data_IF_025763016777
#
_entry.id   IF_025763016777
#
_cell.length_a   1.000
_cell.length_b   1.000
_cell.length_c   1.000
_cell.angle_alpha   90.00
_cell.angle_beta   90.00
_cell.angle_gamma   90.00
#
_symmetry.space_group_name_H-M   'P 1'
#
loop_
_entity.id
_entity.type
_entity.pdbx_description
1 polymer ?
#
# COMPACT_ATOMS: atom_id res chain seq x y z
N UNK A 1 16.14 20.25 22.07
CA UNK A 1 16.16 20.58 20.68
C UNK A 1 17.18 21.81 20.56
N UNK A 2 17.97 22.18 19.07
CA UNK A 2 19.05 22.29 19.00
C UNK A 2 18.71 24.15 19.61
N UNK A 3 17.59 24.70 19.30
CA UNK A 3 16.61 26.01 19.44
C UNK A 3 16.64 26.10 21.24
N UNK A 4 16.81 24.85 21.89
CA UNK A 4 16.37 25.09 23.57
C UNK A 4 17.52 24.76 24.00
N UNK A 5 18.68 24.05 23.64
CA UNK A 5 19.97 23.68 24.77
C UNK A 5 21.25 24.46 24.09
N UNK A 6 21.03 25.26 22.69
CA UNK A 6 22.13 25.80 22.05
C UNK A 6 23.19 24.56 21.68
N UNK A 7 23.11 23.22 21.92
CA UNK A 7 24.13 22.30 21.73
C UNK A 7 23.65 21.37 20.17
N UNK A 8 24.70 21.35 19.24
CA UNK A 8 24.05 20.39 18.22
C UNK A 8 24.26 19.13 18.86
N UNK A 9 24.08 17.95 17.78
CA UNK A 9 23.89 16.23 17.80
C UNK A 9 24.44 15.78 17.13
N UNK A 10 25.39 14.57 16.66
CA UNK A 10 25.56 13.50 16.09
C UNK A 10 23.89 13.03 15.48
N UNK A 11 23.78 12.95 14.34
CA UNK A 11 22.91 11.96 13.89
C UNK A 11 23.42 11.32 13.13
N UNK A 12 23.29 9.84 13.13
CA UNK A 12 23.76 8.62 12.20
C UNK A 12 22.79 7.61 11.62
N UNK A 13 22.71 7.53 10.40
CA UNK A 13 22.06 6.32 10.08
C UNK A 13 22.85 5.64 8.49
N UNK A 14 22.10 4.74 8.57
CA UNK A 14 22.72 4.04 7.42
C UNK A 14 21.70 3.80 5.99
N UNK A 15 22.26 3.44 4.87
CA UNK A 15 21.19 3.15 3.75
C UNK A 15 20.22 1.87 3.82
N UNK A 16 20.39 0.72 5.02
CA UNK A 16 20.01 -0.25 5.44
C UNK A 16 19.10 0.34 6.46
N UNK A 17 19.04 1.34 7.71
CA UNK A 17 18.19 2.16 8.44
C UNK A 17 17.15 2.56 7.25
N UNK A 18 17.29 3.38 6.20
CA UNK A 18 16.56 3.82 4.99
C UNK A 18 15.39 3.20 4.94
N UNK A 19 16.06 2.12 4.10
CA UNK A 19 15.04 1.08 3.61
C UNK A 19 14.03 0.14 4.46
N UNK A 20 15.00 -0.11 5.96
CA UNK A 20 14.04 -0.97 6.84
C UNK A 20 12.80 0.03 6.63
N UNK A 21 12.96 1.37 7.12
CA UNK A 21 11.52 1.93 7.41
C UNK A 21 10.38 1.51 6.20
N UNK A 22 11.20 1.28 5.09
CA UNK A 22 9.75 1.25 3.36
C UNK A 22 9.18 -0.30 4.28
N UNK A 23 9.42 -0.90 4.88
CA UNK A 23 9.29 -2.57 5.18
C UNK A 23 8.34 -2.71 5.88
N UNK A 24 7.84 -1.65 6.94
CA UNK A 24 7.13 -1.65 7.80
C UNK A 24 5.98 -2.78 7.27
N UNK A 25 5.32 -2.67 6.55
CA UNK A 25 3.94 -3.56 6.10
C UNK A 25 4.21 -4.86 5.76
N UNK A 26 5.31 -5.09 4.20
CA UNK A 26 5.61 -6.85 4.26
C UNK A 26 6.43 -7.26 5.33
N UNK A 27 6.98 -6.32 6.57
CA UNK A 27 7.77 -7.03 7.74
C UNK A 27 6.39 -7.45 8.66
N UNK A 28 5.26 -6.93 8.54
CA UNK A 28 3.68 -7.19 9.62
C UNK A 28 3.79 -8.52 8.97
N UNK A 29 3.01 -8.50 7.53
CA UNK A 29 2.73 -9.90 7.18
C UNK A 29 3.43 -11.07 6.92
N UNK A 30 4.78 -10.92 7.61
CA UNK A 30 5.83 -11.85 7.61
C UNK A 30 5.37 -12.42 9.18
N UNK A 31 5.27 -11.24 10.01
CA UNK A 31 5.29 -11.55 11.22
C UNK A 31 4.44 -12.17 12.04
N UNK A 32 3.10 -12.28 10.78
CA UNK A 32 1.61 -12.26 11.46
C UNK A 32 0.99 -13.42 10.59
N UNK A 33 1.93 -13.72 9.55
CA UNK A 33 1.42 -14.53 8.39
C UNK A 33 2.28 -15.97 8.09
N UNK A 34 3.34 -15.70 9.28
CA UNK A 34 4.17 -16.91 9.40
C UNK A 34 5.25 -16.76 7.67
N UNK A 35 4.78 -16.73 6.83
CA UNK A 35 5.47 -16.61 5.66
C UNK A 35 5.77 -14.63 4.82
N UNK A 36 6.84 -14.73 4.02
CA UNK A 36 7.00 -13.26 3.34
C UNK A 36 5.87 -13.57 2.01
N UNK A 37 5.32 -12.33 2.25
CA UNK A 37 4.27 -12.13 1.20
C UNK A 37 4.93 -12.01 -0.33
N UNK A 38 4.29 -12.89 -1.25
CA UNK A 38 4.68 -12.80 -2.71
C UNK A 38 4.83 -11.39 -3.19
N UNK A 39 5.64 -11.93 -4.41
CA UNK A 39 5.65 -10.24 -5.18
C UNK A 39 4.62 -10.22 -6.10
N UNK A 40 3.60 -9.10 -5.45
CA UNK A 40 2.50 -8.61 -6.08
C UNK A 40 2.28 -7.40 -7.00
N UNK A 41 3.48 -7.16 -7.60
CA UNK A 41 3.29 -5.85 -8.34
C UNK A 41 3.07 -4.80 -7.71
N UNK A 42 1.95 -4.20 -8.58
CA UNK A 42 0.97 -3.28 -7.78
C UNK A 42 -0.30 -3.43 -7.70
N UNK A 43 -0.61 -4.75 -7.09
CA UNK A 43 -1.71 -5.08 -6.33
C UNK A 43 -1.51 -5.38 -4.99
N UNK A 44 -2.51 -4.14 -4.47
CA UNK A 44 -2.73 -3.95 -2.78
C UNK A 44 -2.49 -5.54 -2.17
N UNK A 45 -2.20 -6.00 -0.88
CA UNK A 45 -1.95 -6.93 -0.91
C UNK A 45 -3.03 -7.47 0.39
N UNK A 46 -4.24 -6.65 0.88
CA UNK A 46 -5.64 -6.93 1.30
C UNK A 46 -6.86 -5.98 1.00
N UNK A 47 -6.69 -5.52 -0.31
CA UNK A 47 -7.69 -5.31 -0.65
C UNK A 47 -8.00 -5.35 -1.94
N UNK A 48 -9.05 -5.74 -2.33
CA UNK A 48 -9.85 -5.44 -3.79
C UNK A 48 -11.12 -4.82 -3.95
N UNK A 49 -11.14 -4.32 -5.32
CA UNK A 49 -10.37 -4.27 -6.44
C UNK A 49 -9.42 -2.79 -6.11
N UNK A 50 -7.87 -3.50 -6.14
CA UNK A 50 -7.37 -2.59 -5.63
C UNK A 50 -5.91 -2.82 -6.45
N UNK A 51 -5.26 -2.19 -7.80
CA UNK A 51 -3.99 -2.19 -8.34
C UNK A 51 -4.57 -2.15 -10.24
N UNK A 52 -3.52 -2.87 -10.85
CA UNK A 52 -3.91 -3.53 -11.88
C UNK A 52 -4.55 -3.88 -12.95
N UNK A 53 -5.46 -3.45 -13.33
CA UNK A 53 -6.59 -4.30 -14.28
C UNK A 53 -6.70 -4.21 -15.66
N UNK A 54 -6.71 -4.98 -16.26
CA UNK A 54 -6.44 -5.12 -17.86
C UNK A 54 -7.66 -4.52 -18.38
N UNK A 55 -7.56 -4.09 -19.67
CA UNK A 55 -8.66 -3.25 -20.46
C UNK A 55 -8.43 -2.97 -21.98
N UNK A 56 -9.15 -3.37 -22.99
CA UNK A 56 -9.07 -3.02 -24.22
C UNK A 56 -7.97 -2.72 -25.14
N UNK A 57 -7.68 -1.32 -24.10
CA UNK A 57 -6.48 -0.82 -24.79
C UNK A 57 -4.97 -0.43 -24.21
N UNK A 58 -5.30 -1.44 -22.61
CA UNK A 58 -3.85 -1.03 -22.06
C UNK A 58 -4.59 -1.75 -20.60
N UNK A 59 -4.09 -1.12 -19.38
CA UNK A 59 -4.63 -1.22 -17.99
C UNK A 59 -4.78 0.13 -17.67
N UNK A 60 -5.98 0.15 -16.41
CA UNK A 60 -6.00 1.32 -15.64
C UNK A 60 -5.60 0.68 -14.17
N UNK A 61 -5.25 1.41 -13.25
CA UNK A 61 -5.08 1.33 -11.96
C UNK A 61 -6.73 1.53 -10.95
N UNK A 62 -7.24 0.37 -10.09
CA UNK A 62 -8.08 0.81 -9.64
C UNK A 62 -7.89 1.13 -8.16
N UNK A 63 -8.47 1.79 -7.15
CA UNK A 63 -7.81 1.90 -5.95
C UNK A 63 -9.53 2.27 -5.00
N UNK A 64 -10.36 0.98 -5.12
CA UNK A 64 -11.47 0.87 -4.70
C UNK A 64 -11.39 0.71 -2.89
N UNK A 65 -10.94 1.02 -1.67
CA UNK A 65 -10.98 0.85 -0.81
C UNK A 65 -11.86 1.27 0.51
N UNK A 66 -12.99 1.79 0.17
CA UNK A 66 -14.61 1.70 0.70
C UNK A 66 -15.47 0.86 0.85
N UNK A 67 -16.45 1.24 1.09
CA UNK A 67 -17.76 0.64 1.25
C UNK A 67 -18.67 1.42 -0.18
N UNK A 68 -18.71 3.10 0.01
CA UNK A 68 -18.87 3.75 -0.90
C UNK A 68 -18.37 3.39 -1.98
N UNK A 69 -17.01 3.44 -2.04
CA UNK A 69 -16.49 3.21 -3.59
C UNK A 69 -16.73 1.56 -4.16
N UNK A 70 -16.54 0.99 -3.46
CA UNK A 70 -17.08 -0.39 -4.28
C UNK A 70 -18.82 -0.42 -4.73
N UNK A 71 -19.91 0.30 -3.87
CA UNK A 71 -21.05 0.24 -4.31
C UNK A 71 -21.28 1.30 -5.60
N UNK A 72 -20.47 2.30 -6.07
CA UNK A 72 -20.01 3.19 -6.91
C UNK A 72 -19.60 2.31 -8.03
N UNK A 73 -18.32 1.31 -7.65
CA UNK A 73 -17.51 0.28 -8.62
C UNK A 73 -18.92 -0.59 -9.23
N UNK A 74 -19.60 -0.99 -8.38
CA UNK A 74 -20.57 -2.16 -8.59
C UNK A 74 -22.18 -1.24 -9.41
N UNK A 75 -22.23 -0.36 -9.06
CA UNK A 75 -23.31 0.17 -9.95
C UNK A 75 -22.49 0.92 -11.50
N UNK A 76 -21.68 1.60 -11.25
CA UNK A 76 -21.22 2.45 -12.42
C UNK A 76 -20.19 1.55 -13.70
N UNK A 77 -19.16 0.84 -12.97
CA UNK A 77 -18.27 0.34 -13.79
C UNK A 77 -19.04 -1.68 -14.11
N UNK A 78 -19.20 -2.19 -13.42
CA UNK A 78 -19.85 -3.99 -13.32
C UNK A 78 -20.59 -3.77 -13.89
N UNK A 79 -21.92 -2.75 -13.56
CA UNK A 79 -23.18 -2.39 -14.35
C UNK A 79 -23.97 -3.81 -13.73
N UNK A 80 -23.54 -4.11 -11.79
CA UNK A 80 -23.89 -5.03 -11.29
C UNK A 80 -24.42 -4.54 -9.85
N UNK A 81 -25.60 -3.77 -9.77
CA UNK A 81 -25.43 -2.75 -8.49
C UNK A 81 -25.99 -3.45 -6.91
N UNK A 82 -26.57 -4.51 -7.56
CA UNK A 82 -26.64 -5.60 -6.69
C UNK A 82 -25.77 -6.31 -5.96
N UNK A 83 -24.31 -6.17 -6.43
CA UNK A 83 -23.31 -6.83 -5.83
C UNK A 83 -22.75 -5.79 -4.46
#
# INVERSE_FOLDING_TARGET
>A
NVKETGQGRIVETSLFDALSEWMGYPAYFTLYGGEPPARAGVRHATVVPYGSYRCADGAVLLAVQTETQWRDFCAIVCRAPEW
#
